data_IF_451937678159
#
_entry.id   IF_451937678159
#
_cell.length_a   1.000
_cell.length_b   1.000
_cell.length_c   1.000
_cell.angle_alpha   90.00
_cell.angle_beta   90.00
_cell.angle_gamma   90.00
#
_symmetry.space_group_name_H-M   'P 1'
#
loop_
_entity.id
_entity.type
_entity.pdbx_description
1 polymer ?
#
# COMPACT_ATOMS: atom_id res chain seq x y z
N UNK A 1 -3.75 -67.60 -5.24
CA UNK A 1 -3.41 -65.69 -4.88
C UNK A 1 -4.35 -65.14 -5.23
N UNK A 2 -5.26 -63.97 -4.59
CA UNK A 2 -6.31 -63.20 -4.67
C UNK A 2 -5.51 -62.13 -5.44
N UNK A 3 -6.33 -61.75 -6.94
CA UNK A 3 -5.91 -60.62 -7.93
C UNK A 3 -5.96 -59.81 -7.04
N UNK A 4 -5.35 -58.71 -7.01
CA UNK A 4 -5.78 -57.11 -6.73
C UNK A 4 -6.31 -56.28 -7.35
N UNK A 5 -7.26 -56.30 -7.94
CA UNK A 5 -8.02 -55.73 -8.76
C UNK A 5 -8.64 -54.67 -9.05
N UNK A 6 -8.56 -53.92 -7.91
CA UNK A 6 -8.06 -52.15 -7.63
C UNK A 6 -7.09 -51.24 -8.33
N UNK A 7 -5.94 -52.25 -8.26
CA UNK A 7 -4.74 -51.53 -8.92
C UNK A 7 -4.79 -51.29 -10.36
N UNK A 8 -5.66 -52.01 -10.56
CA UNK A 8 -5.63 -52.06 -12.63
C UNK A 8 -7.11 -50.99 -12.63
N UNK A 9 -7.67 -50.21 -11.65
CA UNK A 9 -8.60 -49.20 -12.20
C UNK A 9 -7.76 -47.95 -12.66
N UNK A 10 -8.01 -47.34 -13.30
CA UNK A 10 -7.80 -45.68 -13.92
C UNK A 10 -7.27 -45.16 -13.09
N UNK A 11 -8.13 -44.73 -11.68
CA UNK A 11 -8.15 -43.57 -11.08
C UNK A 11 -7.84 -44.52 -9.31
N UNK A 12 -7.08 -45.39 -9.62
CA UNK A 12 -6.25 -45.92 -8.64
C UNK A 12 -5.10 -44.94 -8.17
N UNK A 13 -4.48 -44.70 -6.98
CA UNK A 13 -3.65 -43.93 -6.44
C UNK A 13 -2.28 -43.75 -6.92
N UNK A 14 -2.35 -45.45 -6.30
CA UNK A 14 -1.32 -46.37 -6.79
C UNK A 14 -0.54 -46.81 -7.80
N UNK A 15 -1.68 -46.48 -9.29
CA UNK A 15 -1.46 -46.55 -10.74
C UNK A 15 0.04 -46.16 -10.82
N UNK A 16 0.79 -46.49 -11.66
CA UNK A 16 2.12 -45.86 -12.22
C UNK A 16 1.64 -44.46 -12.88
N UNK A 17 0.74 -44.49 -13.73
CA UNK A 17 0.24 -44.15 -14.74
C UNK A 17 -0.18 -42.43 -13.90
N UNK A 18 -0.91 -42.83 -12.81
CA UNK A 18 -1.29 -41.62 -12.31
C UNK A 18 -0.62 -40.99 -11.08
N UNK A 19 0.38 -41.99 -10.29
CA UNK A 19 1.56 -41.55 -9.99
C UNK A 19 2.33 -40.37 -11.03
N UNK A 20 2.81 -40.70 -12.19
CA UNK A 20 3.46 -39.93 -12.90
C UNK A 20 3.02 -38.82 -13.49
N UNK A 21 1.48 -38.47 -13.57
CA UNK A 21 0.30 -37.49 -13.95
C UNK A 21 0.48 -36.73 -12.26
N UNK A 22 0.60 -37.20 -11.31
CA UNK A 22 0.76 -35.96 -10.40
C UNK A 22 2.13 -35.70 -10.09
N UNK A 23 3.16 -36.43 -10.47
CA UNK A 23 4.62 -36.04 -10.50
C UNK A 23 4.39 -34.79 -11.68
N UNK A 24 4.03 -35.33 -12.57
CA UNK A 24 4.72 -33.88 -13.66
C UNK A 24 3.34 -32.60 -13.42
N UNK A 25 2.18 -32.78 -12.50
CA UNK A 25 1.59 -31.81 -12.26
C UNK A 25 1.99 -30.92 -11.19
N UNK A 26 2.98 -31.73 -10.35
CA UNK A 26 3.78 -31.03 -9.14
C UNK A 26 4.82 -30.26 -9.73
N UNK A 27 5.72 -30.71 -10.42
CA UNK A 27 6.89 -30.05 -11.22
C UNK A 27 6.81 -28.80 -11.87
N UNK A 28 5.27 -28.95 -12.64
CA UNK A 28 4.75 -28.05 -13.04
C UNK A 28 4.13 -26.57 -12.52
N UNK A 29 3.80 -27.07 -11.41
CA UNK A 29 3.39 -26.11 -10.20
C UNK A 29 4.56 -25.73 -9.34
N UNK A 30 5.89 -26.34 -9.36
CA UNK A 30 6.77 -25.89 -8.79
C UNK A 30 7.22 -24.85 -9.60
N UNK A 31 7.47 -25.13 -10.83
CA UNK A 31 8.29 -23.83 -11.82
C UNK A 31 7.61 -23.03 -11.83
N UNK A 32 6.20 -22.72 -11.92
CA UNK A 32 5.46 -21.63 -11.95
C UNK A 32 5.25 -20.91 -10.56
N UNK A 33 5.17 -21.64 -9.82
CA UNK A 33 5.55 -20.59 -8.43
C UNK A 33 6.81 -20.18 -8.73
N UNK A 34 7.78 -20.59 -8.80
CA UNK A 34 9.29 -20.19 -8.37
C UNK A 34 9.34 -18.96 -10.07
N UNK A 35 8.48 -19.29 -10.84
CA UNK A 35 8.50 -17.65 -12.23
C UNK A 35 7.70 -16.50 -11.37
N UNK A 36 6.31 -17.16 -10.34
CA UNK A 36 5.92 -16.21 -9.86
C UNK A 36 6.64 -15.12 -8.90
N UNK A 37 7.37 -16.14 -7.95
CA UNK A 37 8.26 -15.35 -6.60
C UNK A 37 9.27 -14.44 -8.00
N UNK A 38 9.48 -14.73 -8.56
CA UNK A 38 10.85 -14.07 -9.43
C UNK A 38 10.31 -12.96 -9.67
N UNK A 39 9.51 -12.82 -10.44
CA UNK A 39 8.27 -11.75 -11.09
C UNK A 39 7.87 -11.33 -9.32
N UNK A 40 7.56 -11.32 -8.65
CA UNK A 40 6.85 -10.67 -7.66
C UNK A 40 7.90 -9.84 -7.11
N UNK A 41 9.12 -10.63 -6.69
CA UNK A 41 10.35 -10.17 -5.84
C UNK A 41 11.12 -9.04 -6.67
N UNK A 42 10.96 -9.31 -8.35
CA UNK A 42 11.27 -7.84 -8.92
C UNK A 42 10.35 -7.22 -9.38
N UNK A 43 9.12 -7.19 -9.17
CA UNK A 43 8.56 -5.91 -8.88
C UNK A 43 8.27 -5.09 -8.10
N UNK A 44 8.37 -5.76 -6.63
CA UNK A 44 8.49 -5.21 -5.50
C UNK A 44 10.28 -4.29 -5.62
N UNK A 45 10.93 -4.80 -6.17
CA UNK A 45 12.14 -3.77 -6.03
C UNK A 45 11.95 -3.00 -6.97
N UNK A 46 11.39 -3.06 -7.62
CA UNK A 46 10.79 -1.69 -8.76
C UNK A 46 9.94 -1.04 -7.91
N UNK A 47 8.93 -1.02 -7.35
CA UNK A 47 8.10 -0.35 -6.87
C UNK A 47 8.70 0.31 -5.56
N UNK A 48 9.74 -0.61 -4.93
CA UNK A 48 10.07 0.14 -3.60
C UNK A 48 11.28 1.40 -4.17
N UNK A 49 12.11 1.24 -5.19
CA UNK A 49 12.79 2.12 -6.35
C UNK A 49 12.47 3.40 -6.83
N UNK A 50 11.07 2.81 -6.96
CA UNK A 50 10.08 4.45 -7.79
C UNK A 50 9.87 4.78 -6.35
N UNK A 51 9.06 4.37 -5.04
CA UNK A 51 8.85 5.53 -4.27
C UNK A 51 10.09 5.78 -3.54
N UNK A 52 10.83 5.46 -3.78
CA UNK A 52 12.73 6.12 -3.34
C UNK A 52 12.72 7.49 -4.00
N UNK A 53 12.43 6.96 -5.54
CA UNK A 53 12.83 8.16 -6.53
C UNK A 53 12.06 8.85 -6.54
N UNK A 54 10.88 8.79 -6.35
CA UNK A 54 9.46 9.85 -5.93
C UNK A 54 9.50 10.19 -4.57
N UNK A 55 9.97 9.99 -4.09
CA UNK A 55 10.03 10.44 -2.52
C UNK A 55 10.53 11.75 -3.01
N UNK A 56 9.21 13.03 -2.86
CA UNK A 56 9.82 14.85 -2.30
C UNK A 56 10.85 14.86 -1.24
N UNK A 57 12.18 14.84 -1.49
CA UNK A 57 12.71 15.57 -0.66
C UNK A 57 12.22 16.83 0.47
N UNK A 58 11.09 16.44 1.19
CA UNK A 58 10.09 17.64 1.65
C UNK A 58 11.29 18.69 2.28
N UNK A 59 11.44 20.25 1.44
CA UNK A 59 12.51 21.12 1.91
C UNK A 59 12.15 21.86 3.01
N UNK A 60 10.79 21.26 3.45
CA UNK A 60 10.29 22.23 4.42
C UNK A 60 10.78 21.53 5.76
N UNK A 61 11.07 20.91 5.80
CA UNK A 61 12.31 20.11 7.42
C UNK A 61 13.45 20.32 6.87
N UNK A 62 13.67 21.35 6.32
CA UNK A 62 15.52 21.50 6.34
C UNK A 62 16.00 22.84 6.99
N UNK A 63 14.76 23.57 7.40
CA UNK A 63 15.16 24.74 8.81
C UNK A 63 15.58 24.00 9.69
N UNK A 64 14.88 22.84 10.87
CA UNK A 64 15.64 22.41 11.70
C UNK A 64 16.59 21.77 11.46
N UNK A 65 17.41 21.24 10.03
CA UNK A 65 18.72 20.43 9.93
C UNK A 65 19.96 21.49 9.97
N UNK A 66 19.73 22.49 10.53
CA UNK A 66 21.36 23.38 10.49
C UNK A 66 21.84 23.34 11.86
N UNK A 67 21.39 22.73 12.57
CA UNK A 67 21.85 22.25 14.39
C UNK A 67 22.22 20.79 13.92
N UNK A 68 23.79 20.79 13.69
CA UNK A 68 24.49 19.27 13.66
C UNK A 68 23.78 18.78 14.57
N UNK A 69 23.24 17.37 14.29
CA UNK A 69 22.86 15.77 15.09
C UNK A 69 24.36 15.55 15.57
N UNK A 70 24.63 15.79 16.48
CA UNK A 70 25.94 15.71 17.17
C UNK A 70 25.48 14.10 18.21
N UNK A 71 25.63 13.17 17.35
CA UNK A 71 24.61 12.10 18.22
C UNK A 71 25.10 11.92 19.56
N UNK A 72 26.74 12.00 20.03
CA UNK A 72 27.35 11.90 20.86
C UNK A 72 26.58 13.11 21.82
N UNK A 73 26.54 14.35 22.20
CA UNK A 73 26.03 15.20 22.60
C UNK A 73 24.28 15.37 23.01
N UNK A 74 23.36 15.11 22.31
CA UNK A 74 21.99 14.65 22.83
C UNK A 74 22.28 13.42 23.78
N UNK A 75 23.41 12.09 23.70
CA UNK A 75 23.35 11.24 24.53
C UNK A 75 23.60 11.92 25.96
N UNK A 76 24.19 12.98 26.29
CA UNK A 76 24.89 13.44 27.63
C UNK A 76 24.04 14.44 27.97
N UNK A 77 22.79 14.81 27.25
CA UNK A 77 21.93 15.91 27.52
C UNK A 77 20.86 14.89 28.25
N UNK A 78 20.51 13.69 27.51
CA UNK A 78 19.42 12.59 27.73
C UNK A 78 19.80 12.22 29.34
N UNK A 79 21.16 12.38 29.43
CA UNK A 79 21.46 11.30 30.52
C UNK A 79 21.39 12.49 31.99
N UNK A 80 21.52 13.71 31.44
CA UNK A 80 21.09 14.91 32.30
C UNK A 80 19.58 15.48 32.72
N UNK A 81 19.08 14.69 31.53
CA UNK A 81 16.99 14.71 31.78
C UNK A 81 16.71 14.13 32.82
N UNK A 82 17.20 13.32 33.28
CA UNK A 82 16.91 12.04 34.04
C UNK A 82 16.10 12.64 35.57
N UNK A 83 16.78 13.78 35.81
CA UNK A 83 16.07 14.75 36.90
C UNK A 83 14.90 14.85 37.03
N UNK A 84 13.82 14.91 36.09
CA UNK A 84 12.49 15.83 35.97
C UNK A 84 11.52 14.80 35.14
N UNK A 85 11.62 13.72 35.13
CA UNK A 85 10.60 12.79 35.07
C UNK A 85 9.25 12.84 36.38
N UNK A 86 8.27 14.25 36.07
CA UNK A 86 7.32 13.61 36.34
C UNK A 86 6.67 12.54 36.32
N UNK A 87 6.07 12.08 37.51
CA UNK A 87 5.18 10.47 36.97
C UNK A 87 3.94 11.00 36.46
N UNK A 88 4.03 10.96 35.09
CA UNK A 88 2.53 10.93 34.13
C UNK A 88 2.98 10.18 33.52
N UNK A 89 2.66 8.45 33.94
CA UNK A 89 2.31 7.71 33.31
C UNK A 89 0.94 7.90 32.63
N UNK A 90 0.84 7.53 31.68
CA UNK A 90 -0.15 8.01 30.73
C UNK A 90 -1.26 6.64 31.34
N UNK A 91 -2.13 6.67 31.47
CA UNK A 91 -2.94 5.84 32.12
C UNK A 91 -3.57 4.39 30.73
N UNK A 92 -1.75 3.42 30.89
CA UNK A 92 -2.32 2.45 30.27
C UNK A 92 -3.33 2.02 30.33
N UNK A 93 -4.48 1.92 29.99
CA UNK A 93 -6.10 0.96 29.80
C UNK A 93 -5.37 -0.11 29.48
N UNK A 94 -5.06 -0.91 30.59
CA UNK A 94 -4.73 -2.65 30.32
C UNK A 94 -5.69 -2.92 29.22
N UNK A 95 -5.66 -2.97 28.47
CA UNK A 95 -6.83 -3.46 27.33
C UNK A 95 -7.35 -5.19 27.91
N UNK A 96 -8.44 -5.24 28.55
CA UNK A 96 -8.59 -6.24 28.64
C UNK A 96 -8.32 -6.89 27.92
N UNK A 97 -7.88 -8.21 28.08
CA UNK A 97 -7.28 -9.58 27.03
C UNK A 97 -8.98 -9.85 26.75
N UNK A 98 -8.83 -9.73 24.88
CA UNK A 98 -10.05 -10.13 24.54
C UNK A 98 -10.90 -11.41 24.85
N UNK A 99 -11.98 -11.64 25.46
CA UNK A 99 -12.37 -13.02 25.97
C UNK A 99 -11.78 -13.75 24.81
N UNK A 100 -11.25 -14.94 25.25
CA UNK A 100 -10.52 -16.18 24.84
C UNK A 100 -12.31 -16.56 24.09
N UNK A 101 -11.77 -17.21 23.00
CA UNK A 101 -12.85 -17.78 22.19
C UNK A 101 -13.97 -18.82 22.87
N UNK A 102 -13.70 -19.47 23.93
CA UNK A 102 -13.59 -20.49 24.47
C UNK A 102 -14.68 -19.78 25.58
N UNK A 103 -14.28 -18.59 26.28
CA UNK A 103 -15.22 -18.00 27.64
C UNK A 103 -16.58 -17.42 26.82
N UNK A 104 -17.35 -17.81 25.66
CA UNK A 104 -18.35 -17.83 25.29
C UNK A 104 -19.60 -18.49 25.35
N UNK A 105 -19.38 -19.49 26.36
CA UNK A 105 -19.88 -20.64 27.21
C UNK A 105 -21.14 -20.02 27.57
N UNK A 106 -21.31 -19.25 28.13
CA UNK A 106 -22.42 -18.81 29.31
C UNK A 106 -23.47 -18.65 28.60
N UNK A 107 -23.76 -18.33 27.42
CA UNK A 107 -24.69 -17.93 26.48
C UNK A 107 -26.11 -18.66 26.77
N UNK A 108 -26.09 -19.71 27.53
CA UNK A 108 -26.95 -20.67 28.02
C UNK A 108 -28.35 -19.90 28.60
N UNK A 109 -27.82 -18.77 29.47
CA UNK A 109 -28.68 -18.47 30.35
C UNK A 109 -29.50 -16.87 29.77
N UNK A 110 -29.46 -16.66 28.62
CA UNK A 110 -29.83 -15.39 28.17
C UNK A 110 -30.87 -15.77 26.61
N UNK A 111 -30.73 -16.57 26.41
CA UNK A 111 -31.61 -17.31 25.39
C UNK A 111 -33.16 -17.41 25.00
N UNK A 112 -33.92 -16.08 26.06
CA UNK A 112 -35.26 -16.22 25.62
C UNK A 112 -35.22 -14.69 24.86
N UNK A 113 -34.60 -13.93 24.57
CA UNK A 113 -35.17 -12.56 24.00
C UNK A 113 -34.45 -12.03 22.63
N UNK A 114 -33.47 -13.16 22.24
CA UNK A 114 -32.62 -12.98 21.04
C UNK A 114 -32.96 -13.45 19.44
N UNK A 115 -34.03 -13.10 18.93
CA UNK A 115 -34.05 -13.20 17.33
C UNK A 115 -35.24 -12.14 17.59
N UNK A 116 -34.96 -10.95 16.62
CA UNK A 116 -35.03 -10.95 15.16
C UNK A 116 -33.47 -10.27 14.47
N UNK A 117 -32.04 -10.99 14.70
CA UNK A 117 -31.52 -10.34 13.83
C UNK A 117 -30.59 -10.62 12.99
N UNK A 118 -30.82 -12.26 13.19
CA UNK A 118 -30.39 -13.46 12.36
C UNK A 118 -30.97 -13.99 10.84
N UNK A 119 -32.01 -13.26 10.15
CA UNK A 119 -32.71 -12.66 9.07
C UNK A 119 -32.11 -11.41 7.95
N UNK A 120 -31.51 -10.54 8.60
CA UNK A 120 -30.64 -9.37 7.68
C UNK A 120 -29.57 -9.94 6.87
N UNK A 121 -29.01 -11.10 7.31
CA UNK A 121 -27.68 -11.00 6.62
C UNK A 121 -27.33 -11.95 5.83
N UNK A 122 -28.67 -12.55 5.33
CA UNK A 122 -29.02 -13.43 3.84
C UNK A 122 -29.40 -12.59 2.40
N UNK A 123 -29.28 -11.35 2.23
CA UNK A 123 -30.45 -10.92 0.91
C UNK A 123 -29.30 -9.96 0.65
N UNK A 124 -28.23 -9.07 1.35
CA UNK A 124 -27.55 -8.67 0.52
C UNK A 124 -26.21 -9.07 -0.09
N UNK A 125 -26.32 -9.91 -1.17
CA UNK A 125 -25.08 -10.12 -2.48
C UNK A 125 -24.65 -8.98 -2.95
N UNK A 126 -25.28 -7.37 -2.78
CA UNK A 126 -25.00 -6.48 -3.66
C UNK A 126 -24.41 -5.86 -2.43
N UNK A 127 -24.27 -5.89 -1.37
CA UNK A 127 -23.89 -5.20 -0.35
C UNK A 127 -21.98 -5.04 0.12
N UNK A 128 -21.77 -6.48 -0.36
CA UNK A 128 -20.05 -7.44 -0.14
C UNK A 128 -19.27 -6.99 -1.14
N UNK A 129 -20.09 -6.79 -2.50
CA UNK A 129 -19.18 -6.27 -3.38
C UNK A 129 -19.03 -4.81 -3.64
N UNK A 130 -20.40 -4.06 -3.12
CA UNK A 130 -20.20 -2.47 -3.15
C UNK A 130 -19.15 -2.25 -1.92
N UNK A 131 -18.88 -2.77 -0.84
CA UNK A 131 -17.73 -2.41 0.08
C UNK A 131 -15.80 -2.86 -0.91
N UNK A 132 -16.22 -4.05 -1.36
CA UNK A 132 -14.87 -4.45 -2.16
C UNK A 132 -14.40 -3.04 -2.84
N UNK A 133 -15.56 -2.39 -3.74
CA UNK A 133 -15.52 -1.37 -4.83
C UNK A 133 -14.91 0.08 -4.45
N UNK A 134 -15.36 0.30 -3.19
CA UNK A 134 -14.77 1.47 -2.05
C UNK A 134 -13.85 1.35 -1.45
N UNK A 135 -13.23 0.28 -1.18
CA UNK A 135 -11.65 -0.19 -0.61
C UNK A 135 -10.66 -0.97 -1.45
N UNK A 136 -10.96 -1.08 -2.81
CA UNK A 136 -10.37 -1.35 -3.85
C UNK A 136 -8.69 -0.57 -4.30
N UNK A 137 -7.45 -0.64 -3.91
CA UNK A 137 -6.68 0.51 -4.08
C UNK A 137 -6.56 0.94 -5.62
N UNK A 138 -7.31 0.33 -6.02
CA UNK A 138 -7.13 -0.04 -8.01
C UNK A 138 -8.04 1.58 -8.49
N UNK A 139 -9.30 0.98 -7.75
CA UNK A 139 -10.35 2.36 -8.32
C UNK A 139 -9.89 3.81 -7.55
N UNK A 140 -9.67 3.54 -6.43
CA UNK A 140 -8.85 4.93 -5.77
C UNK A 140 -7.79 5.56 -6.83
N UNK A 141 -6.84 4.79 -7.09
CA UNK A 141 -6.05 5.11 -8.31
C UNK A 141 -6.81 5.22 -9.42
N UNK A 142 -7.12 4.91 -9.95
CA UNK A 142 -8.36 5.23 -11.22
C UNK A 142 -8.75 6.93 -11.13
N UNK A 143 -9.21 6.54 -9.96
CA UNK A 143 -10.53 7.72 -9.71
C UNK A 143 -9.05 9.26 -9.73
N UNK A 144 -7.85 9.15 -8.67
CA UNK A 144 -6.96 9.70 -8.41
C UNK A 144 -6.77 10.47 -10.05
N UNK A 145 -6.31 9.46 -10.69
CA UNK A 145 -5.54 9.65 -12.17
C UNK A 145 -7.03 10.52 -12.93
N UNK A 146 -8.07 10.07 -13.05
CA UNK A 146 -8.69 11.02 -13.53
C UNK A 146 -8.95 12.57 -12.95
N UNK A 147 -8.89 12.81 -12.10
CA UNK A 147 -9.05 13.69 -11.36
C UNK A 147 -7.52 14.84 -12.06
N UNK A 148 -6.32 14.00 -11.68
CA UNK A 148 -5.47 14.51 -12.21
C UNK A 148 -5.49 15.59 -13.82
N UNK A 149 -6.12 14.27 -14.87
CA UNK A 149 -6.44 14.66 -16.23
C UNK A 149 -7.90 15.39 -16.25
N UNK A 150 -8.64 15.87 -15.02
CA UNK A 150 -9.35 16.87 -15.48
C UNK A 150 -8.87 17.99 -14.55
N UNK A 151 -7.70 17.97 -14.11
CA UNK A 151 -7.43 19.58 -13.77
C UNK A 151 -6.36 19.34 -14.53
N UNK A 152 -5.98 18.82 -15.50
CA UNK A 152 -5.08 19.76 -16.40
C UNK A 152 -5.71 20.19 -18.00
N UNK A 153 -6.91 19.70 -18.22
CA UNK A 153 -7.44 20.35 -18.90
C UNK A 153 -8.63 21.74 -18.27
N UNK A 154 -8.54 21.68 -17.51
CA UNK A 154 -9.32 23.19 -16.32
C UNK A 154 -7.60 24.21 -16.41
N UNK A 155 -6.99 23.47 -16.48
CA UNK A 155 -5.91 24.64 -16.23
C UNK A 155 -5.19 24.82 -17.88
N UNK A 156 -5.57 26.30 -18.55
CA UNK A 156 -4.93 26.83 -19.66
C UNK A 156 -3.62 27.13 -19.41
N UNK A 157 -2.61 26.35 -20.68
CA UNK A 157 -1.49 27.33 -20.29
C UNK A 157 -0.90 28.50 -20.11
N UNK A 158 -0.48 29.33 -19.17
CA UNK A 158 -0.37 30.33 -18.93
C UNK A 158 1.16 31.08 -20.12
N UNK A 159 0.71 31.23 -21.19
CA UNK A 159 1.58 31.39 -22.62
C UNK A 159 2.41 32.66 -22.10
N UNK A 160 3.25 32.75 -21.21
CA UNK A 160 3.80 34.14 -20.81
C UNK A 160 4.86 34.08 -22.10
N UNK A 161 3.83 35.05 -23.11
CA UNK A 161 4.44 35.73 -24.29
C UNK A 161 5.14 36.86 -23.83
N UNK A 162 5.92 37.71 -22.94
CA UNK A 162 6.71 38.25 -22.98
C UNK A 162 7.15 39.18 -24.55
N UNK A 163 6.09 40.07 -24.56
CA UNK A 163 5.70 41.08 -25.51
C UNK A 163 6.67 42.38 -25.39
N UNK A 164 7.71 42.61 -25.94
CA UNK A 164 8.54 43.75 -25.85
C UNK A 164 7.74 44.94 -25.84
N UNK A 165 7.51 45.88 -25.11
CA UNK A 165 6.83 46.84 -25.37
C UNK A 165 7.18 48.20 -26.53
N UNK A 166 6.59 48.77 -26.81
CA UNK A 166 7.37 49.78 -28.12
C UNK A 166 8.10 50.74 -27.79
N UNK A 167 8.30 50.58 -26.37
CA UNK A 167 9.61 51.67 -25.71
C UNK A 167 11.08 50.59 -25.69
N UNK A 168 10.74 49.59 -25.32
CA UNK A 168 11.70 48.55 -25.31
C UNK A 168 12.35 47.79 -27.06
N UNK A 169 11.59 47.90 -27.56
CA UNK A 169 11.79 47.72 -28.97
C UNK A 169 12.50 49.05 -29.62
N UNK A 170 12.27 50.63 -29.31
CA UNK A 170 13.40 51.25 -29.55
C UNK A 170 14.20 51.26 -28.61
N UNK A 171 14.69 50.93 -27.65
CA UNK A 171 15.61 50.98 -26.81
C UNK A 171 16.68 49.95 -27.50
N UNK A 172 15.72 48.90 -27.84
CA UNK A 172 16.61 47.47 -27.95
C UNK A 172 17.44 48.17 -29.52
N UNK A 173 16.72 48.50 -30.93
CA UNK A 173 17.05 49.10 -32.05
C UNK A 173 17.92 49.87 -31.85
N UNK A 174 17.97 51.29 -30.89
CA UNK A 174 19.14 52.37 -30.38
C UNK A 174 19.96 51.32 -29.98
N UNK A 175 20.35 50.29 -29.28
CA UNK A 175 21.58 49.42 -28.67
C UNK A 175 21.99 49.00 -29.80
N UNK A 176 20.97 48.13 -30.60
CA UNK A 176 21.80 47.76 -31.80
C UNK A 176 22.85 48.31 -32.79
N UNK A 177 22.01 49.98 -33.07
CA UNK A 177 22.95 50.63 -33.71
C UNK A 177 24.13 51.29 -33.46
N UNK A 178 23.99 51.20 -32.10
CA UNK A 178 25.07 51.51 -30.95
C UNK A 178 26.05 50.85 -31.21
N UNK A 179 25.97 49.55 -31.54
CA UNK A 179 26.70 48.38 -31.70
C UNK A 179 27.05 48.07 -33.27
N UNK A 180 26.82 48.76 -33.90
CA UNK A 180 27.65 49.26 -35.31
C UNK A 180 28.47 50.21 -36.22
N UNK A 181 28.61 51.05 -34.79
CA UNK A 181 29.16 52.13 -34.74
C UNK A 181 30.50 51.36 -34.35
#
# INVERSE_FOLDING_TARGET
MPLKLAHHKSYHPYNAANIERVRKDEEKAHLERELEVSINNSNESKNRLDKLRNKPTNPDNREHRSEHINFWSDLEKSANEKGKAKDEFPDMQLQRPSARWYDSQDDRAHARDAEPQRKRFRNDKDGDTKLKDTQDPLNIMKEATHELDKRSKVSKPIRNSHKMSKRERREEKERQRARQL
#
